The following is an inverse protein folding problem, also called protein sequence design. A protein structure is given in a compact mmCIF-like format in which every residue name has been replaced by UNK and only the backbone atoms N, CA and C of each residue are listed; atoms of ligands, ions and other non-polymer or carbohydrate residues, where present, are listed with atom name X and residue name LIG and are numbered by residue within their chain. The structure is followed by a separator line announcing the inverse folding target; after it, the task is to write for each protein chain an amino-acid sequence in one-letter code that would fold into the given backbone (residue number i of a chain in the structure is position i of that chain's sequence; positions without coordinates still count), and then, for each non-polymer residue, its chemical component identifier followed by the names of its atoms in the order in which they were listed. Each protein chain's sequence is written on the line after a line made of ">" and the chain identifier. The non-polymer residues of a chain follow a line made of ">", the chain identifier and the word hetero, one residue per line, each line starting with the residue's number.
data_IF_157309627398
#
_entry.id   IF_157309627398
#
_cell.length_a   1.000
_cell.length_b   1.000
_cell.length_c   1.000
_cell.angle_alpha   90.00
_cell.angle_beta   90.00
_cell.angle_gamma   90.00
#
_symmetry.space_group_name_H-M   'P 1'
#
loop_
_entity.id
_entity.type
_entity.pdbx_description
1 polymer ?
#
# COMPACT_ATOMS: atom_id res chain seq x y z
N UNK A 1 3.58 14.49 -51.02
CA UNK A 1 2.85 14.82 -49.71
C UNK A 1 4.10 16.00 -49.15
N UNK A 2 3.37 16.96 -49.22
CA UNK A 2 3.59 17.82 -48.81
C UNK A 2 3.72 18.00 -46.92
N UNK A 3 5.12 17.76 -46.49
CA UNK A 3 4.66 17.80 -45.32
C UNK A 3 4.41 19.01 -44.27
N UNK A 4 3.34 19.92 -43.86
CA UNK A 4 3.66 21.14 -43.44
C UNK A 4 4.13 20.79 -41.95
N UNK A 5 5.19 21.54 -41.85
CA UNK A 5 5.97 21.81 -40.33
C UNK A 5 5.25 22.84 -40.13
N UNK A 6 4.82 22.84 -38.83
CA UNK A 6 4.33 24.00 -37.99
C UNK A 6 5.08 23.75 -36.73
N UNK A 7 6.00 25.03 -36.24
CA UNK A 7 6.45 25.17 -34.43
C UNK A 7 5.90 26.47 -33.67
N UNK A 8 5.17 25.98 -32.92
CA UNK A 8 4.78 27.09 -31.98
C UNK A 8 5.16 26.90 -30.38
N UNK A 9 5.12 27.88 -29.87
CA UNK A 9 5.98 27.98 -28.55
C UNK A 9 5.02 27.64 -27.62
N UNK A 10 5.07 26.60 -26.72
CA UNK A 10 4.51 26.85 -25.93
C UNK A 10 4.73 27.21 -24.28
N UNK A 11 4.50 27.74 -23.69
CA UNK A 11 4.23 28.47 -22.16
C UNK A 11 3.58 27.52 -21.18
N UNK A 12 4.19 26.68 -20.16
CA UNK A 12 4.03 25.70 -19.22
C UNK A 12 3.74 27.04 -17.70
N UNK A 13 2.54 26.90 -17.21
CA UNK A 13 2.30 28.16 -15.52
C UNK A 13 1.25 26.67 -15.18
N UNK A 14 1.95 27.17 -13.47
CA UNK A 14 0.86 26.45 -12.99
C UNK A 14 -0.57 27.35 -12.69
N UNK A 15 -1.20 28.12 -13.00
CA UNK A 15 -2.16 28.68 -13.30
C UNK A 15 -3.45 28.89 -14.15
N UNK A 16 -2.48 28.65 -15.36
CA UNK A 16 -3.64 27.52 -16.28
C UNK A 16 -3.61 26.14 -16.68
N UNK A 17 -5.06 26.28 -16.20
CA UNK A 17 -5.89 24.63 -16.60
C UNK A 17 -5.65 23.97 -18.12
N UNK A 18 -5.04 24.44 -19.12
CA UNK A 18 -5.47 24.16 -20.00
C UNK A 18 -3.65 25.06 -21.33
N UNK A 19 -3.29 24.47 -22.27
CA UNK A 19 -1.75 25.49 -23.13
C UNK A 19 -2.19 24.60 -24.07
N UNK A 20 -1.17 25.68 -25.39
CA UNK A 20 -1.48 25.84 -26.64
C UNK A 20 -2.60 26.50 -27.23
N UNK A 21 -2.67 27.08 -28.48
CA UNK A 21 -3.48 28.15 -29.14
C UNK A 21 -5.29 27.80 -28.43
N UNK A 22 -5.97 28.04 -29.13
CA UNK A 22 -7.54 28.00 -29.42
C UNK A 22 -7.90 27.28 -30.59
N UNK A 23 -6.67 27.83 -31.76
CA UNK A 23 -7.19 27.71 -32.89
C UNK A 23 -5.96 26.97 -33.52
N UNK A 24 -5.74 25.66 -34.08
CA UNK A 24 -4.46 24.90 -34.50
C UNK A 24 -4.06 25.13 -36.11
N UNK A 25 -5.00 25.91 -36.77
CA UNK A 25 -4.93 26.30 -38.21
C UNK A 25 -6.13 26.54 -38.57
N UNK A 26 -6.34 27.32 -39.62
CA UNK A 26 -7.39 28.08 -40.22
C UNK A 26 -7.91 27.05 -41.44
N UNK A 27 -9.17 26.95 -41.57
CA UNK A 27 -9.64 25.89 -42.30
C UNK A 27 -9.29 25.62 -44.24
N UNK A 28 -9.12 27.16 -44.61
CA UNK A 28 -8.68 27.14 -45.74
C UNK A 28 -7.25 26.92 -45.83
N UNK A 29 -6.13 26.44 -44.94
CA UNK A 29 -4.85 26.29 -44.87
C UNK A 29 -4.60 24.53 -44.41
N UNK A 30 -5.92 24.08 -43.94
CA UNK A 30 -5.99 22.67 -43.36
C UNK A 30 -6.65 21.72 -44.31
N UNK A 31 -7.15 22.63 -45.14
CA UNK A 31 -7.52 21.77 -47.32
C UNK A 31 -6.34 21.22 -47.94
N UNK A 32 -5.40 21.63 -47.60
CA UNK A 32 -3.90 21.54 -48.52
C UNK A 32 -3.61 19.96 -47.46
N UNK A 33 -3.61 19.55 -46.54
CA UNK A 33 -3.45 18.08 -45.88
C UNK A 33 -4.42 17.34 -45.56
N UNK A 34 -5.80 17.48 -46.08
CA UNK A 34 -6.87 16.44 -46.17
C UNK A 34 -6.23 15.34 -47.15
N UNK A 35 -6.10 14.15 -47.02
CA UNK A 35 -6.15 13.02 -48.37
C UNK A 35 -6.99 11.96 -47.46
N UNK A 36 -7.73 11.45 -48.96
CA UNK A 36 -9.04 10.58 -48.29
C UNK A 36 -9.86 10.42 -47.03
N UNK A 37 -10.36 11.92 -47.57
CA UNK A 37 -11.44 12.67 -45.91
C UNK A 37 -10.62 12.59 -44.55
N UNK A 38 -8.82 12.22 -44.44
CA UNK A 38 -8.32 11.96 -43.34
C UNK A 38 -7.48 13.21 -43.32
N UNK A 39 -7.25 13.40 -42.04
CA UNK A 39 -5.92 14.74 -41.27
C UNK A 39 -5.18 13.50 -40.36
N UNK A 40 -4.13 13.68 -40.95
CA UNK A 40 -2.72 12.74 -39.78
C UNK A 40 -1.92 13.83 -39.09
N UNK A 41 -1.77 14.17 -37.78
CA UNK A 41 -1.01 15.05 -36.87
C UNK A 41 -0.10 14.62 -36.53
N UNK A 42 0.94 14.79 -36.54
CA UNK A 42 2.44 14.64 -35.67
C UNK A 42 3.35 15.79 -34.95
N UNK A 43 2.92 15.28 -33.75
CA UNK A 43 3.27 16.45 -32.54
C UNK A 43 4.65 16.08 -32.41
N UNK A 44 5.46 17.16 -32.47
CA UNK A 44 7.03 16.60 -31.89
C UNK A 44 6.99 17.81 -30.57
N UNK A 45 6.86 17.53 -29.26
CA UNK A 45 7.73 18.05 -28.25
C UNK A 45 9.07 18.50 -28.26
N UNK A 46 9.29 19.44 -27.61
CA UNK A 46 10.78 20.00 -27.75
C UNK A 46 11.15 21.02 -26.28
N UNK A 47 11.41 19.94 -25.26
CA UNK A 47 11.09 21.09 -23.99
C UNK A 47 12.55 21.94 -23.52
N UNK A 48 12.62 23.19 -24.00
CA UNK A 48 13.64 23.77 -23.55
C UNK A 48 13.17 24.46 -22.31
N UNK A 49 14.21 24.01 -21.28
CA UNK A 49 14.03 24.36 -19.81
C UNK A 49 14.44 26.19 -20.00
N UNK A 50 13.26 27.16 -20.19
CA UNK A 50 13.57 28.29 -19.94
C UNK A 50 13.64 28.58 -18.43
N UNK A 51 15.04 29.49 -18.07
CA UNK A 51 16.27 29.30 -17.22
C UNK A 51 15.26 30.40 -16.58
N UNK A 52 14.24 30.84 -16.16
CA UNK A 52 13.66 31.60 -14.65
C UNK A 52 15.11 31.85 -13.89
N UNK A 53 15.72 33.11 -13.77
CA UNK A 53 16.31 33.28 -13.35
C UNK A 53 16.09 32.61 -11.55
N UNK A 54 16.92 31.39 -11.06
CA UNK A 54 16.39 30.89 -9.90
C UNK A 54 16.89 31.65 -9.11
N UNK A 55 15.79 32.08 -8.14
CA UNK A 55 15.95 32.34 -6.63
C UNK A 55 17.20 31.67 -6.09
N UNK A 56 17.84 31.93 -5.23
CA UNK A 56 18.90 31.10 -4.53
C UNK A 56 17.98 29.78 -3.90
N UNK A 57 18.20 28.13 -4.09
CA UNK A 57 17.08 27.44 -2.88
C UNK A 57 16.41 28.03 -2.05
N UNK A 58 16.10 28.20 -1.12
CA UNK A 58 15.72 28.71 0.18
C UNK A 58 15.95 27.61 1.57
N UNK A 59 17.41 28.00 1.56
CA UNK A 59 18.03 26.95 2.24
C UNK A 59 17.23 26.86 3.79
N UNK A 60 16.44 25.62 4.16
CA UNK A 60 16.09 25.06 5.08
C UNK A 60 16.46 24.73 6.49
N UNK A 61 16.19 25.93 7.34
CA UNK A 61 16.96 26.20 8.74
C UNK A 61 16.76 25.06 9.10
N UNK A 62 16.10 23.87 9.30
CA UNK A 62 15.90 22.74 10.01
C UNK A 62 16.50 20.91 9.17
N UNK A 63 17.03 21.53 7.83
CA UNK A 63 17.62 20.46 7.40
C UNK A 63 18.84 19.89 8.29
N UNK A 64 19.31 20.73 9.19
CA UNK A 64 20.73 20.42 9.77
C UNK A 64 19.94 19.82 11.35
N UNK A 65 18.56 19.56 11.27
CA UNK A 65 17.81 18.97 12.53
C UNK A 65 17.25 17.79 12.25
N UNK A 66 17.12 17.23 11.45
CA UNK A 66 16.98 16.29 10.96
C UNK A 66 17.26 15.31 11.35
N UNK A 67 17.00 14.01 12.40
CA UNK A 67 17.45 13.07 13.06
C UNK A 67 18.63 13.24 13.81
N UNK A 68 18.68 14.66 14.46
CA UNK A 68 19.97 15.46 14.79
C UNK A 68 19.79 15.16 16.68
N UNK A 69 20.36 14.71 17.62
CA UNK A 69 20.47 14.89 18.44
C UNK A 69 20.73 16.44 19.41
N UNK A 70 21.17 17.40 18.45
CA UNK A 70 21.35 18.71 18.87
C UNK A 70 19.80 19.55 19.01
N UNK A 71 19.38 19.76 20.03
CA UNK A 71 18.06 20.28 20.80
C UNK A 71 16.78 19.30 21.07
N UNK A 72 16.94 18.33 20.48
CA UNK A 72 15.94 17.03 20.24
C UNK A 72 15.62 17.17 21.65
N UNK A 73 14.13 16.82 22.37
CA UNK A 73 13.52 16.74 23.20
C UNK A 73 12.67 16.16 23.30
N UNK A 74 13.16 14.62 22.45
CA UNK A 74 12.26 13.30 22.32
C UNK A 74 13.42 12.68 21.26
N UNK A 75 13.11 11.14 21.38
CA UNK A 75 13.61 10.24 20.28
C UNK A 75 13.00 8.95 20.10
N UNK A 76 12.74 8.36 18.85
CA UNK A 76 11.78 7.21 18.54
C UNK A 76 12.98 5.99 18.29
N UNK A 77 12.41 5.13 19.08
CA UNK A 77 13.34 3.75 19.05
C UNK A 77 12.58 2.77 18.20
N UNK A 78 12.52 2.84 16.81
CA UNK A 78 12.06 2.28 16.00
C UNK A 78 12.23 0.50 15.95
N UNK A 79 11.97 -0.57 15.55
CA UNK A 79 12.06 -2.01 15.66
C UNK A 79 11.10 -1.77 14.28
N UNK A 80 12.27 -2.90 13.46
CA UNK A 80 12.28 -3.31 12.26
C UNK A 80 11.16 -4.53 12.17
N UNK A 81 10.84 -5.34 11.08
CA UNK A 81 10.02 -6.45 11.21
C UNK A 81 11.05 -7.75 11.15
N UNK A 82 12.44 -7.41 11.29
CA UNK A 82 13.70 -8.37 11.26
C UNK A 82 13.99 -8.20 13.01
N UNK A 83 13.15 -7.40 13.99
CA UNK A 83 13.45 -7.19 15.31
C UNK A 83 14.88 -6.24 15.01
N UNK A 84 15.40 -5.47 14.63
CA UNK A 84 16.61 -4.46 14.75
C UNK A 84 15.63 -3.34 15.08
N UNK A 85 16.57 -2.83 16.36
CA UNK A 85 16.22 -1.40 16.85
C UNK A 85 17.49 -0.11 16.53
N UNK A 86 16.70 0.97 16.05
CA UNK A 86 17.59 1.92 15.53
C UNK A 86 16.38 3.14 15.89
N UNK A 87 17.81 4.25 16.90
CA UNK A 87 17.04 5.29 17.45
C UNK A 87 16.85 6.11 16.95
N UNK A 88 16.12 7.10 16.69
CA UNK A 88 15.83 8.71 15.83
C UNK A 88 15.55 9.97 16.84
N UNK A 89 15.81 10.67 16.94
CA UNK A 89 16.31 11.77 17.36
C UNK A 89 15.30 12.79 16.41
N UNK A 90 13.85 13.94 17.45
CA UNK A 90 13.16 14.70 16.92
C UNK A 90 12.59 15.80 18.05
N UNK A 91 12.13 16.68 17.03
CA UNK A 91 11.92 17.95 18.28
C UNK A 91 10.67 18.00 18.45
N UNK A 92 10.11 17.55 19.36
CA UNK A 92 8.09 18.26 20.10
C UNK A 92 7.48 18.93 19.50
N UNK A 93 7.58 20.19 19.25
CA UNK A 93 7.41 21.22 18.56
C UNK A 93 7.35 21.40 17.21
N UNK A 94 7.73 20.63 16.89
CA UNK A 94 8.27 20.35 15.13
C UNK A 94 7.42 19.51 14.79
N UNK A 95 7.29 18.42 15.50
CA UNK A 95 6.55 17.07 15.35
C UNK A 95 4.83 17.37 15.60
N UNK A 96 4.51 18.34 16.34
CA UNK A 96 3.30 18.76 17.03
C UNK A 96 2.82 19.64 15.52
N UNK A 97 3.35 20.72 14.91
CA UNK A 97 3.36 21.63 14.23
C UNK A 97 2.79 20.76 12.99
N UNK A 98 3.46 19.80 12.47
CA UNK A 98 3.16 19.30 11.58
C UNK A 98 1.83 17.72 11.36
N UNK A 99 1.89 17.08 13.06
CA UNK A 99 0.36 15.89 12.62
C UNK A 99 0.01 16.87 14.13
N UNK A 100 -1.18 16.27 13.72
CA UNK A 100 -2.30 16.38 14.96
C UNK A 100 -1.98 14.97 16.64
N UNK A 101 -1.56 13.85 15.60
CA UNK A 101 -1.53 12.86 16.13
C UNK A 101 -0.61 12.91 16.85
N UNK A 102 0.91 13.19 16.73
CA UNK A 102 1.93 13.98 17.29
C UNK A 102 1.62 14.48 18.27
N UNK A 103 0.93 16.13 18.19
CA UNK A 103 0.58 16.89 18.96
C UNK A 103 -0.28 16.06 20.39
N UNK A 104 -1.33 15.35 19.88
CA UNK A 104 -2.28 14.58 20.97
C UNK A 104 -1.04 13.76 21.58
N UNK A 105 -0.26 13.13 20.97
CA UNK A 105 0.67 12.09 22.01
C UNK A 105 1.49 12.88 22.39
N UNK A 106 2.17 14.23 22.47
CA UNK A 106 2.85 14.48 23.06
C UNK A 106 2.42 15.83 23.98
N UNK A 107 1.25 16.34 24.23
CA UNK A 107 0.47 17.43 24.95
C UNK A 107 -0.73 16.99 25.72
N UNK A 108 -1.42 15.78 25.83
CA UNK A 108 -2.48 15.42 26.18
C UNK A 108 -2.12 14.64 27.42
N UNK A 109 -0.89 14.65 27.97
CA UNK A 109 -1.14 13.97 29.43
C UNK A 109 -0.89 12.69 29.70
N UNK A 110 -0.56 11.65 28.80
CA UNK A 110 -0.56 10.25 28.59
C UNK A 110 0.99 10.32 29.19
N UNK A 111 1.66 9.03 29.07
CA UNK A 111 2.95 8.43 29.31
C UNK A 111 4.37 8.55 28.70
N UNK A 112 3.52 8.84 27.45
CA UNK A 112 4.08 9.49 25.75
C UNK A 112 4.68 11.13 25.97
N UNK A 113 3.51 11.57 26.97
CA UNK A 113 3.99 12.89 26.99
C UNK A 113 5.08 13.19 28.16
N UNK A 114 5.32 12.40 28.81
CA UNK A 114 6.67 12.37 30.49
C UNK A 114 7.78 11.21 29.69
N UNK A 115 7.80 11.11 28.78
CA UNK A 115 8.97 10.05 27.91
C UNK A 115 9.60 10.82 27.28
N UNK A 116 10.81 10.37 27.21
CA UNK A 116 11.80 11.24 26.18
C UNK A 116 12.05 10.59 24.89
N UNK A 117 11.58 8.72 25.45
CA UNK A 117 11.79 8.40 24.06
C UNK A 117 10.47 7.54 24.06
N UNK A 118 10.24 7.40 22.33
CA UNK A 118 8.70 6.30 22.32
C UNK A 118 9.52 4.97 21.28
N UNK A 119 8.80 4.04 21.64
CA UNK A 119 8.83 2.32 20.69
C UNK A 119 7.88 2.84 19.48
N UNK A 120 8.56 2.48 18.44
CA UNK A 120 7.55 2.25 16.94
C UNK A 120 8.06 1.00 16.73
N UNK A 121 7.57 0.36 16.97
CA UNK A 121 7.74 -1.43 16.31
C UNK A 121 7.22 -1.44 14.93
N UNK A 122 7.67 -2.67 14.62
CA UNK A 122 7.19 -2.93 13.18
C UNK A 122 7.04 -2.24 11.79
N UNK A 123 8.47 -0.81 11.93
CA UNK A 123 8.45 0.25 11.51
C UNK A 123 9.85 0.10 10.51
N UNK A 124 9.81 0.28 9.25
CA UNK A 124 11.06 0.20 8.60
C UNK A 124 11.85 1.61 8.46
N UNK A 125 13.01 1.21 9.38
CA UNK A 125 14.04 2.88 9.42
C UNK A 125 13.76 3.44 8.12
N UNK A 126 14.44 3.03 7.03
CA UNK A 126 14.33 4.29 5.67
C UNK A 126 13.35 4.77 6.02
N UNK A 127 11.79 4.17 5.97
CA UNK A 127 10.60 4.90 5.64
C UNK A 127 10.21 6.18 6.97
N UNK A 128 10.61 5.88 7.95
CA UNK A 128 10.58 6.63 9.25
C UNK A 128 11.69 7.97 9.17
N UNK A 129 12.72 7.43 8.62
CA UNK A 129 14.01 8.71 8.30
C UNK A 129 13.16 9.35 7.05
N UNK A 130 12.43 8.77 5.90
CA UNK A 130 11.40 9.60 4.91
C UNK A 130 10.80 10.23 5.41
N UNK A 131 10.08 10.24 6.37
CA UNK A 131 8.81 10.71 6.70
C UNK A 131 8.95 11.82 8.04
N UNK A 132 10.33 11.93 9.00
CA UNK A 132 10.77 12.45 9.66
C UNK A 132 11.70 13.55 8.80
N UNK A 133 12.36 13.35 7.78
CA UNK A 133 12.64 14.41 6.35
C UNK A 133 11.98 15.58 5.97
N UNK A 134 10.45 14.58 5.69
CA UNK A 134 9.59 15.48 4.86
C UNK A 134 8.29 16.54 6.37
N UNK A 135 8.68 16.03 7.23
CA UNK A 135 8.32 16.71 8.17
C UNK A 135 9.23 17.96 8.41
N UNK A 136 10.36 17.54 8.22
CA UNK A 136 11.34 19.46 8.52
C UNK A 136 11.68 19.97 7.51
N UNK A 137 11.90 19.10 6.29
CA UNK A 137 12.39 20.06 4.68
C UNK A 137 10.90 20.45 3.59
N UNK A 138 9.79 19.94 4.34
CA UNK A 138 8.54 20.05 3.31
C UNK A 138 8.85 18.80 1.73
N UNK A 139 9.80 18.15 1.49
CA UNK A 139 10.07 17.27 0.15
C UNK A 139 10.15 15.99 0.71
N UNK A 140 9.51 15.44 0.35
CA UNK A 140 9.03 13.96 -0.30
C UNK A 140 9.78 13.42 -0.93
N UNK A 141 10.84 12.43 -0.16
CA UNK A 141 11.72 11.31 -1.37
C UNK A 141 10.92 10.00 -1.51
N UNK A 142 10.85 9.25 -2.21
CA UNK A 142 10.13 7.91 -2.77
C UNK A 142 11.31 7.67 -3.81
N UNK A 143 12.01 6.51 -2.82
CA UNK A 143 13.22 5.72 -3.43
C UNK A 143 12.26 4.30 -3.97
N UNK A 144 11.34 4.04 -4.08
CA UNK A 144 10.61 2.59 -4.45
C UNK A 144 9.36 2.49 -4.27
N UNK A 145 8.48 1.81 -4.99
CA UNK A 145 7.58 1.07 -4.52
C UNK A 145 7.10 0.58 -3.32
N UNK A 146 8.29 0.18 -2.53
CA UNK A 146 7.95 -0.50 -1.38
C UNK A 146 8.69 0.42 -0.24
N UNK A 147 9.38 1.59 -0.80
CA UNK A 147 9.49 3.01 0.29
C UNK A 147 8.13 3.91 0.54
N UNK A 148 7.89 3.88 -0.69
CA UNK A 148 6.24 4.14 -0.91
C UNK A 148 5.32 3.91 -0.14
N UNK A 149 4.75 2.49 -0.20
CA UNK A 149 3.97 1.77 0.72
C UNK A 149 4.40 1.65 2.29
N UNK A 150 5.36 1.57 2.92
CA UNK A 150 6.09 2.02 4.05
C UNK A 150 5.81 3.36 4.90
N UNK A 151 6.18 4.55 3.73
CA UNK A 151 6.09 5.70 3.85
C UNK A 151 4.76 6.22 3.68
N UNK A 152 3.50 6.01 3.14
CA UNK A 152 1.99 5.77 3.08
C UNK A 152 1.84 5.68 4.71
N UNK A 153 2.00 4.33 5.06
CA UNK A 153 1.63 3.82 6.19
C UNK A 153 1.63 4.34 7.61
N UNK A 154 2.94 5.12 7.12
CA UNK A 154 3.71 6.03 8.68
C UNK A 154 2.69 7.46 8.67
N UNK A 155 2.85 7.89 7.12
CA UNK A 155 1.53 8.93 7.05
C UNK A 155 0.28 9.08 7.58
N UNK A 156 -0.14 7.88 7.23
CA UNK A 156 -1.38 7.98 7.58
C UNK A 156 -1.87 7.33 8.92
N UNK A 157 -0.79 6.68 9.54
CA UNK A 157 -0.55 6.30 11.02
C UNK A 157 -0.70 7.88 11.93
N UNK A 158 0.25 8.65 10.96
CA UNK A 158 0.66 9.67 11.88
C UNK A 158 -0.28 10.98 11.45
N UNK A 159 -1.26 10.85 10.38
CA UNK A 159 -1.94 12.03 9.74
C UNK A 159 -1.25 13.33 9.27
N UNK A 160 -0.41 12.85 8.50
CA UNK A 160 0.66 13.85 7.64
C UNK A 160 0.14 13.65 5.84
N UNK A 161 -0.74 14.34 5.61
CA UNK A 161 -1.72 14.50 4.64
C UNK A 161 -0.54 14.89 3.40
N UNK A 162 -0.03 15.49 3.60
CA UNK A 162 0.51 16.06 2.06
C UNK A 162 1.61 15.16 2.09
N UNK A 163 1.99 14.08 2.96
CA UNK A 163 3.14 13.14 2.51
C UNK A 163 2.31 11.83 2.37
N UNK A 164 1.28 11.47 2.79
CA UNK A 164 -0.26 10.56 2.26
C UNK A 164 -0.40 10.90 0.44
N UNK A 165 -1.23 12.11 0.55
CA UNK A 165 -1.36 12.04 -0.94
C UNK A 165 -0.22 12.09 -2.24
N UNK A 166 1.17 12.81 -1.33
CA UNK A 166 2.34 12.27 -2.47
C UNK A 166 2.57 10.64 -2.61
N UNK A 167 3.02 10.12 -1.76
CA UNK A 167 2.52 8.36 -2.01
C UNK A 167 1.67 8.08 -3.01
N UNK A 168 0.47 8.59 -2.78
CA UNK A 168 -0.77 7.89 -3.60
C UNK A 168 -0.88 9.06 -4.98
N UNK A 169 0.00 9.81 -4.98
CA UNK A 169 0.72 10.41 -6.32
C UNK A 169 1.20 9.76 -7.45
N UNK A 170 2.60 9.13 -6.46
CA UNK A 170 3.69 8.06 -6.87
C UNK A 170 3.12 7.32 -7.69
N UNK A 171 2.42 6.55 -6.79
CA UNK A 171 1.70 5.05 -7.19
C UNK A 171 0.90 5.34 -8.21
N UNK A 172 0.08 6.03 -8.73
CA UNK A 172 -0.69 6.52 -9.83
C UNK A 172 0.56 6.76 -10.83
N UNK A 173 1.11 7.15 -11.03
CA UNK A 173 2.44 7.28 -12.39
C UNK A 173 2.75 6.21 -12.12
N UNK A 174 3.58 5.28 -11.27
CA UNK A 174 4.48 4.37 -11.67
C UNK A 174 3.55 3.13 -11.81
N UNK A 175 2.10 3.19 -12.22
CA UNK A 175 1.29 2.28 -12.46
C UNK A 175 1.77 1.31 -14.01
N UNK A 176 1.78 0.34 -13.90
CA UNK A 176 1.85 -0.67 -15.08
C UNK A 176 1.40 -1.92 -14.91
N UNK A 177 1.20 -3.26 -15.91
CA UNK A 177 1.13 -4.04 -15.80
C UNK A 177 1.45 -4.86 -14.86
N UNK A 178 2.46 -4.59 -14.47
CA UNK A 178 3.36 -5.49 -12.98
C UNK A 178 3.07 -5.78 -11.80
N UNK A 179 2.93 -3.86 -11.61
CA UNK A 179 2.53 -3.64 -10.28
C UNK A 179 1.24 -3.49 -9.76
N UNK A 180 0.17 -2.96 -10.68
CA UNK A 180 -1.69 -2.42 -10.45
C UNK A 180 -1.94 -3.16 -9.43
N UNK A 181 -1.71 -4.74 -9.32
CA UNK A 181 -2.65 -5.57 -8.24
C UNK A 181 -1.79 -4.98 -6.81
N UNK A 182 -0.64 -5.18 -6.28
CA UNK A 182 -0.16 -4.17 -5.62
C UNK A 182 -0.15 -2.72 -5.17
N UNK A 183 -0.58 -2.21 -5.49
CA UNK A 183 -1.11 -0.19 -6.36
C UNK A 183 -2.77 -0.47 -5.52
N UNK A 184 -3.33 -1.58 -5.90
CA UNK A 184 -4.96 -1.53 -6.22
C UNK A 184 -5.14 -1.90 -4.65
N UNK A 185 -4.25 -2.99 -4.25
CA UNK A 185 -4.14 -3.84 -2.24
C UNK A 185 -4.06 -1.92 -1.51
N UNK A 186 -2.91 -1.72 -2.22
CA UNK A 186 -2.78 -0.03 -1.09
C UNK A 186 -3.74 0.74 -0.78
N UNK A 187 -4.69 1.05 -2.54
CA UNK A 187 -5.43 2.02 -2.06
C UNK A 187 -6.78 1.45 -1.62
N UNK A 188 -7.33 0.12 -1.80
CA UNK A 188 -8.56 -0.04 -1.02
C UNK A 188 -7.69 -0.11 0.84
N UNK A 189 -6.89 -0.63 0.37
CA UNK A 189 -5.82 -0.48 2.41
C UNK A 189 -5.88 0.83 2.99
N UNK A 190 -5.98 1.58 2.41
CA UNK A 190 -5.68 2.80 2.75
C UNK A 190 -6.79 3.99 2.55
N UNK A 191 -7.85 3.41 1.97
CA UNK A 191 -9.36 3.66 1.58
C UNK A 191 -9.23 5.05 0.13
N UNK A 192 -8.18 4.84 -0.56
CA UNK A 192 -8.30 6.09 -0.99
C UNK A 192 -8.83 5.72 -3.00
N UNK A 193 -10.12 6.41 -3.06
CA UNK A 193 -11.25 6.12 -4.39
C UNK A 193 -10.46 6.62 -5.10
N UNK A 194 -9.59 7.46 -5.20
CA UNK A 194 -8.58 7.99 -6.44
C UNK A 194 -7.95 7.17 -6.92
N UNK A 195 -7.06 6.80 -6.24
CA UNK A 195 -5.89 5.59 -7.02
C UNK A 195 -6.72 4.37 -7.00
N UNK A 196 -8.06 4.07 -6.09
CA UNK A 196 -8.72 2.70 -6.25
C UNK A 196 -9.57 2.79 -7.70
N UNK A 197 -10.01 4.22 -8.34
CA UNK A 197 -10.28 3.90 -9.53
C UNK A 197 -10.11 3.76 -10.32
N UNK A 198 -8.29 4.82 -10.58
CA UNK A 198 -7.68 4.89 -11.41
C UNK A 198 -6.81 3.42 -11.66
N UNK A 199 -7.21 2.49 -10.37
CA UNK A 199 -6.82 0.81 -10.67
C UNK A 199 -7.45 -0.05 -11.89
N UNK A 200 -9.22 0.10 -10.93
CA UNK A 200 -10.09 -0.09 -11.30
C UNK A 200 -10.02 -0.14 -13.19
N UNK A 201 -10.26 1.40 -13.71
CA UNK A 201 -9.80 1.67 -15.12
C UNK A 201 -9.05 1.15 -15.74
N UNK A 202 -8.04 1.09 -15.28
CA UNK A 202 -6.20 0.13 -15.85
C UNK A 202 -6.81 -0.81 -16.05
N UNK A 203 -7.05 -1.69 -14.47
CA UNK A 203 -7.26 -3.16 -14.87
C UNK A 203 -8.29 -3.14 -15.91
N UNK A 204 -9.45 -2.62 -15.89
CA UNK A 204 -10.68 -2.81 -16.93
C UNK A 204 -10.29 -2.82 -18.64
N UNK A 205 -9.17 -1.90 -18.77
CA UNK A 205 -8.97 -1.90 -20.09
C UNK A 205 -7.82 -3.15 -20.66
N UNK A 206 -6.91 -3.84 -19.45
CA UNK A 206 -6.22 -4.18 -19.59
C UNK A 206 -6.17 -5.69 -19.25
N UNK A 207 -7.26 -6.04 -18.93
CA UNK A 207 -7.27 -7.33 -18.10
C UNK A 207 -7.25 -8.55 -18.87
N UNK A 208 -7.56 -8.74 -20.20
CA UNK A 208 -7.19 -9.45 -20.95
C UNK A 208 -5.42 -10.07 -20.67
N UNK A 209 -4.84 -8.88 -21.16
CA UNK A 209 -3.14 -9.01 -21.12
C UNK A 209 -2.91 -8.97 -19.66
N UNK A 210 -3.46 -8.86 -18.41
CA UNK A 210 -3.17 -9.02 -16.74
C UNK A 210 -3.68 -10.41 -16.78
N UNK A 211 -5.01 -11.07 -17.12
CA UNK A 211 -4.82 -12.88 -16.63
C UNK A 211 -3.45 -13.71 -17.30
N UNK A 212 -3.24 -13.05 -18.07
CA UNK A 212 -1.64 -14.13 -18.30
C UNK A 212 -0.66 -14.02 -17.88
N UNK A 213 -0.37 -12.62 -16.94
CA UNK A 213 0.89 -12.43 -16.29
C UNK A 213 0.52 -13.11 -15.27
N UNK A 214 2.41 -12.99 -14.74
CA UNK A 214 2.64 -13.98 -13.77
C UNK A 214 2.45 -12.93 -12.30
N UNK A 215 2.57 -11.92 -12.34
CA UNK A 215 2.42 -10.83 -11.21
C UNK A 215 0.91 -11.14 -11.28
N UNK A 216 -0.10 -11.28 -11.63
CA UNK A 216 -1.69 -11.22 -11.41
C UNK A 216 -1.88 -12.82 -10.36
N UNK A 217 -0.58 -13.74 -10.41
CA UNK A 217 -1.32 -14.94 -9.56
C UNK A 217 -0.65 -14.51 -7.89
N UNK A 218 0.34 -13.12 -7.31
CA UNK A 218 0.65 -12.07 -6.45
C UNK A 218 -0.90 -11.68 -5.85
N UNK A 219 -1.62 -11.47 -6.76
CA UNK A 219 -2.70 -11.02 -6.48
C UNK A 219 -3.72 -10.83 -5.42
N UNK A 220 -4.21 -10.51 -4.17
CA UNK A 220 -5.22 -10.65 -3.09
C UNK A 220 -6.32 -10.68 -3.98
N UNK A 221 -7.84 -11.87 -2.71
CA UNK A 221 -8.50 -12.90 -3.78
C UNK A 221 -9.34 -11.31 -3.90
N UNK A 222 -9.92 -10.53 -3.02
CA UNK A 222 -11.25 -9.66 -2.81
C UNK A 222 -10.13 -8.11 -4.06
N UNK A 223 -9.29 -8.21 -4.54
CA UNK A 223 -8.68 -6.91 -5.75
C UNK A 223 -9.18 -7.96 -6.50
N UNK A 224 -8.92 -9.12 -6.64
CA UNK A 224 -9.40 -10.00 -7.78
C UNK A 224 -10.84 -9.85 -8.06
N UNK A 225 -11.85 -10.45 -6.54
CA UNK A 225 -12.93 -10.00 -7.03
C UNK A 225 -13.41 -8.76 -7.05
N UNK A 226 -12.82 -7.35 -7.18
CA UNK A 226 -13.49 -6.32 -7.46
C UNK A 226 -13.35 -6.07 -9.33
N UNK A 227 -11.89 -6.86 -9.68
CA UNK A 227 -11.62 -6.44 -11.29
C UNK A 227 -13.08 -7.22 -12.03
N UNK A 228 -12.79 -8.97 -11.01
CA UNK A 228 -14.05 -9.62 -11.79
C UNK A 228 -15.77 -9.80 -11.60
N UNK A 229 -16.11 -8.70 -11.02
CA UNK A 229 -17.17 -8.23 -10.77
C UNK A 229 -17.22 -7.22 -11.36
N UNK A 230 -16.74 -6.65 -12.27
CA UNK A 230 -17.10 -5.58 -13.29
C UNK A 230 -17.33 -6.02 -14.49
N UNK A 231 -18.31 -5.27 -14.86
CA UNK A 231 -18.83 -5.34 -16.04
C UNK A 231 -18.43 -5.12 -17.31
N UNK A 232 -17.87 -4.45 -17.14
CA UNK A 232 -16.75 -3.43 -18.25
C UNK A 232 -15.61 -3.81 -18.28
N UNK A 233 -15.27 -4.96 -17.94
CA UNK A 233 -13.78 -5.21 -18.19
C UNK A 233 -13.68 -6.00 -19.73
N UNK A 234 -12.33 -5.55 -19.94
CA UNK A 234 -12.16 -6.18 -21.78
C UNK A 234 -11.05 -7.54 -21.33
N UNK A 235 -11.97 -8.53 -22.03
CA UNK A 235 -11.48 -9.36 -21.68
C UNK A 235 -11.72 -10.83 -22.96
N UNK A 236 -11.27 -11.26 -23.48
CA UNK A 236 -11.43 -12.53 -25.08
C UNK A 236 -12.73 -13.55 -24.27
N UNK A 237 -12.45 -14.25 -23.54
CA UNK A 237 -14.27 -15.01 -23.12
C UNK A 237 -13.95 -15.08 -21.19
N UNK A 238 -14.92 -15.84 -21.23
CA UNK A 238 -14.97 -15.97 -19.58
C UNK A 238 -14.63 -17.30 -19.13
N UNK A 239 -14.20 -18.13 -20.67
CA UNK A 239 -13.18 -19.47 -20.49
C UNK A 239 -11.50 -19.09 -19.92
N UNK A 240 -11.12 -17.71 -20.35
CA UNK A 240 -9.95 -17.56 -19.89
C UNK A 240 -9.66 -16.87 -18.13
N UNK A 241 -11.26 -16.17 -17.99
CA UNK A 241 -11.15 -16.08 -16.70
C UNK A 241 -11.62 -17.37 -15.94
N UNK A 242 -12.11 -18.29 -15.80
CA UNK A 242 -11.95 -19.28 -15.38
C UNK A 242 -10.69 -20.18 -15.33
N UNK A 243 -9.95 -20.14 -16.30
CA UNK A 243 -8.45 -20.99 -16.48
C UNK A 243 -7.40 -19.65 -15.76
N UNK A 244 -7.84 -18.33 -15.57
CA UNK A 244 -6.85 -17.70 -14.43
C UNK A 244 -7.34 -18.10 -13.01
N UNK A 245 -8.93 -18.22 -13.09
CA UNK A 245 -9.34 -18.65 -11.36
C UNK A 245 -8.42 -20.00 -10.97
N UNK A 246 -8.32 -20.88 -11.51
CA UNK A 246 -8.00 -22.28 -11.10
C UNK A 246 -6.59 -22.26 -10.83
N UNK A 247 -5.84 -21.11 -12.53
CA UNK A 247 -3.90 -20.98 -12.40
C UNK A 247 -4.19 -20.73 -10.82
N UNK A 248 -4.52 -19.25 -10.36
CA UNK A 248 -4.45 -18.79 -9.16
C UNK A 248 -4.36 -19.51 -7.97
N UNK A 249 -5.79 -20.34 -7.86
CA UNK A 249 -5.80 -20.80 -6.55
C UNK A 249 -5.47 -22.40 -6.57
N UNK A 250 -4.42 -22.79 -7.63
CA UNK A 250 -3.64 -23.94 -7.76
C UNK A 250 -1.88 -23.36 -6.95
N UNK A 251 -1.68 -22.12 -7.39
CA UNK A 251 -0.23 -21.34 -7.58
C UNK A 251 0.20 -21.72 -5.95
N UNK A 252 0.94 -22.27 -5.77
CA UNK A 252 2.07 -22.46 -4.75
C UNK A 252 3.50 -21.44 -4.89
N UNK A 253 3.90 -20.90 -3.77
CA UNK A 253 4.79 -19.83 -3.78
C UNK A 253 5.93 -20.99 -3.60
N UNK A 254 7.32 -20.83 -4.02
CA UNK A 254 8.33 -21.86 -4.49
C UNK A 254 9.03 -21.67 -2.97
N UNK A 255 9.78 -20.75 -2.49
CA UNK A 255 9.88 -20.77 -0.95
C UNK A 255 9.51 -21.31 0.08
N UNK A 256 8.22 -21.95 -0.19
CA UNK A 256 7.34 -22.49 1.05
C UNK A 256 7.64 -23.97 1.66
N UNK A 257 8.71 -24.89 0.69
CA UNK A 257 8.64 -25.83 0.65
C UNK A 257 9.47 -26.32 2.44
N UNK A 258 9.66 -25.70 3.62
CA UNK A 258 10.13 -26.00 4.87
C UNK A 258 9.43 -26.53 5.96
N UNK A 259 8.33 -26.22 5.96
CA UNK A 259 7.33 -26.59 6.97
C UNK A 259 6.10 -26.89 6.92
N UNK A 260 6.05 -27.97 5.95
CA UNK A 260 4.69 -28.87 5.60
C UNK A 260 5.06 -30.44 6.81
N UNK A 261 4.60 -30.85 8.21
CA UNK A 261 4.90 -31.81 8.81
C UNK A 261 3.39 -32.01 9.51
N UNK A 262 3.61 -33.37 9.73
CA UNK A 262 2.64 -33.94 10.52
C UNK A 262 1.14 -33.30 11.13
N UNK A 263 -0.07 -33.60 10.26
CA UNK A 263 -0.97 -33.17 10.20
C UNK A 263 -1.82 -34.67 10.64
N UNK A 264 -1.53 -35.39 11.36
CA UNK A 264 -2.36 -36.94 11.81
C UNK A 264 -3.20 -36.92 12.01
N UNK A 265 -4.25 -37.46 11.40
CA UNK A 265 -5.76 -37.88 12.18
C UNK A 265 -5.90 -38.33 13.78
N UNK A 266 -6.84 -37.87 14.32
CA UNK A 266 -6.82 -38.52 15.44
C UNK A 266 -8.55 -38.66 16.06
N UNK A 267 -8.97 -39.93 15.38
CA UNK A 267 -10.38 -40.61 15.72
C UNK A 267 -10.67 -40.39 17.03
N UNK A 268 -12.12 -39.52 17.48
CA UNK A 268 -12.40 -39.39 18.58
C UNK A 268 -12.72 -40.61 19.03
N UNK A 269 -13.81 -41.81 19.91
CA UNK A 269 -14.06 -42.74 20.61
C UNK A 269 -14.45 -42.70 22.27
N UNK A 270 -15.70 -43.38 22.41
CA UNK A 270 -16.34 -42.46 23.72
C UNK A 270 -16.40 -44.16 24.94
N UNK A 271 -16.02 -43.75 26.12
CA UNK A 271 -16.91 -44.62 27.03
C UNK A 271 -16.47 -44.05 28.25
N UNK A 272 -16.59 -43.13 29.48
CA UNK A 272 -17.58 -43.12 30.01
C UNK A 272 -17.37 -44.10 31.08
N UNK A 273 -17.91 -43.97 32.77
CA UNK A 273 -17.38 -44.43 34.02
C UNK A 273 -16.01 -44.78 34.90
N UNK A 274 -15.94 -44.17 36.34
CA UNK A 274 -16.94 -43.90 37.33
C UNK A 274 -16.24 -42.72 38.38
N UNK A 275 -16.62 -42.60 39.42
CA UNK A 275 -16.37 -41.58 40.60
C UNK A 275 -16.62 -42.59 41.75
N UNK A 276 -15.97 -41.78 43.35
CA UNK A 276 -15.05 -40.86 43.28
C UNK A 276 -14.06 -41.00 44.30
N UNK A 277 -14.04 -41.50 45.76
CA UNK A 277 -14.40 -40.09 46.86
C UNK A 277 -13.44 -39.71 47.93
N UNK A 278 -13.64 -38.30 48.58
CA UNK A 278 -13.61 -37.94 49.66
C UNK A 278 -12.57 -37.80 50.16
N UNK A 279 -12.06 -36.72 50.92
CA UNK A 279 -11.56 -35.95 52.06
C UNK A 279 -10.87 -34.83 51.99
N UNK A 280 -11.35 -33.36 52.09
CA UNK A 280 -11.36 -32.98 53.43
C UNK A 280 -9.70 -32.38 54.00
N UNK A 281 -9.33 -31.54 54.60
CA UNK A 281 -10.06 -30.24 55.01
C UNK A 281 -9.70 -28.94 55.13
N UNK A 282 -10.26 -27.74 55.90
CA UNK A 282 -9.48 -26.59 56.37
C UNK A 282 -8.13 -26.27 56.65
N UNK A 283 -7.52 -25.17 56.99
CA UNK A 283 -7.99 -23.76 57.65
C UNK A 283 -7.35 -23.20 57.33
N UNK A 284 -8.01 -21.93 57.57
CA UNK A 284 -6.97 -20.02 57.92
C UNK A 284 -6.14 -20.21 59.09
N UNK A 285 -5.39 -19.28 58.56
CA UNK A 285 -5.67 -18.37 59.71
C UNK A 285 -4.35 -17.14 59.17
N UNK A 286 -4.59 -16.17 60.11
CA UNK A 286 -3.89 -14.49 59.83
C UNK A 286 -3.50 -13.22 60.80
N UNK A 287 -3.21 -12.51 60.12
CA UNK A 287 -2.57 -11.69 61.57
C UNK A 287 -0.49 -11.32 60.91
N UNK A 288 0.17 -10.38 61.65
CA UNK A 288 -0.23 -9.07 61.81
C UNK A 288 1.23 -8.38 62.19
N UNK A 289 1.07 -6.96 62.12
CA UNK A 289 2.35 -6.50 62.89
C UNK A 289 3.68 -6.53 62.43
N UNK A 290 4.44 -5.50 62.75
CA UNK A 290 4.48 -3.70 62.98
C UNK A 290 6.22 -3.24 62.69
N UNK A 291 6.09 -1.89 62.93
CA UNK A 291 6.57 -0.98 62.54
C UNK A 291 7.69 -0.53 64.00
N UNK A 292 9.11 0.20 64.43
CA UNK A 292 9.34 1.21 65.02
C UNK A 292 9.70 2.14 64.36
N UNK A 293 9.91 3.47 64.94
CA UNK A 293 9.97 4.70 64.26
C UNK A 293 11.87 5.12 64.77
N UNK A 294 12.04 6.12 64.30
CA UNK A 294 12.79 7.69 64.88
C UNK A 294 13.82 8.40 64.90
N UNK A 295 13.34 9.37 64.42
CA UNK A 295 14.00 10.49 64.94
C UNK A 295 15.36 10.97 63.94
N UNK A 296 16.28 11.68 63.38
CA UNK A 296 15.83 13.44 63.17
C UNK A 296 16.82 14.24 64.08
N UNK A 297 17.34 15.45 63.61
CA UNK A 297 17.05 16.06 62.67
C UNK A 297 17.84 17.51 62.69
N UNK A 298 17.46 18.77 61.69
CA UNK A 298 17.98 19.96 61.83
C UNK A 298 19.05 20.55 60.22
N UNK A 299 19.41 21.65 60.14
CA UNK A 299 19.11 22.55 59.69
C UNK A 299 20.17 23.79 59.06
N UNK A 300 19.52 24.70 58.73
CA UNK A 300 20.26 25.90 58.14
C UNK A 300 21.69 25.68 56.75
N UNK A 301 21.30 26.73 55.86
CA UNK A 301 21.56 28.06 55.69
C UNK A 301 22.79 28.54 55.61
N UNK A 302 23.38 28.62 54.56
CA UNK A 302 24.53 29.89 53.93
C UNK A 302 24.13 30.34 52.93
N UNK A 303 24.27 31.86 51.96
CA UNK A 303 24.11 32.38 50.86
C UNK A 303 26.14 32.27 50.32
N UNK A 304 25.62 32.06 49.12
CA UNK A 304 26.97 32.85 48.46
C UNK A 304 27.38 32.83 47.20
N UNK A 305 26.77 34.05 46.78
CA UNK A 305 27.17 35.23 45.65
C UNK A 305 28.49 35.20 45.05
N UNK A 306 29.01 34.61 43.54
CA UNK A 306 30.24 34.88 43.26
C UNK A 306 29.74 35.16 41.47
N UNK A 307 29.89 36.20 40.87
CA UNK A 307 30.54 36.72 39.49
C UNK A 307 31.89 36.06 39.52
N UNK A 308 31.79 35.32 38.12
CA UNK A 308 33.53 35.35 37.64
C UNK A 308 33.17 35.45 35.61
N UNK A 309 33.35 36.51 34.96
CA UNK A 309 32.87 37.09 33.72
C UNK A 309 34.39 36.26 33.12
N UNK A 310 34.49 35.54 32.05
CA UNK A 310 35.73 35.10 31.10
C UNK A 310 35.05 34.56 29.62
N UNK A 311 35.06 35.71 29.02
CA UNK A 311 35.08 35.81 27.29
C UNK A 311 36.49 34.60 27.56
N UNK A 312 36.34 33.35 26.80
CA UNK A 312 37.22 33.43 25.73
C UNK A 312 36.86 32.48 24.83
N UNK A 313 36.73 32.83 22.83
CA UNK A 313 36.63 31.99 22.07
C UNK A 313 37.57 31.15 21.97
N UNK A 314 37.46 29.46 21.78
CA UNK A 314 38.49 29.12 20.37
C UNK A 314 37.09 27.52 19.75
N UNK A 315 37.86 27.80 19.08
CA UNK A 315 37.18 26.91 18.02
C UNK A 315 37.77 25.20 17.56
N UNK A 316 37.23 24.41 18.15
CA UNK A 316 37.32 22.98 18.19
C UNK A 316 35.91 22.58 17.27
N UNK A 317 36.54 22.06 16.21
CA UNK A 317 35.56 21.19 15.14
C UNK A 317 35.42 20.12 15.45
N UNK A 318 34.67 19.41 16.21
CA UNK A 318 34.34 17.89 16.35
C UNK A 318 33.76 17.13 15.03
N UNK A 319 34.12 17.48 14.13
CA UNK A 319 34.03 16.08 13.60
C UNK A 319 34.36 14.54 14.36
N UNK A 320 33.00 14.49 14.68
CA UNK A 320 33.36 13.03 15.17
C UNK A 320 31.99 12.75 13.85
N UNK A 321 32.75 11.66 13.22
CA UNK A 321 32.10 11.27 12.04
C UNK A 321 31.73 9.71 12.45
N UNK A 322 30.18 10.00 12.97
CA UNK A 322 29.47 9.20 12.93
C UNK A 322 29.15 8.61 11.44
N UNK A 323 29.90 7.64 11.29
CA UNK A 323 29.44 6.52 9.77
C UNK A 323 28.89 5.64 10.61
N UNK A 324 27.37 5.94 10.47
CA UNK A 324 26.52 4.75 10.55
C UNK A 324 27.17 3.80 9.49
N UNK A 325 27.01 2.52 9.73
CA UNK A 325 27.80 1.44 8.86
C UNK A 325 26.43 1.06 7.70
N UNK A 326 26.13 1.33 6.47
CA UNK A 326 25.29 1.18 5.83
C UNK A 326 25.64 -0.62 5.25
N UNK A 327 25.33 -1.44 6.27
CA UNK A 327 24.92 -2.82 6.39
C UNK A 327 23.95 -3.40 5.89
N UNK A 328 23.40 -2.49 4.71
CA UNK A 328 22.29 -2.92 3.92
C UNK A 328 21.86 -3.54 3.44
N UNK A 329 21.90 -5.25 3.97
CA UNK A 329 21.93 -6.66 3.88
C UNK A 329 20.14 -6.63 4.17
N UNK A 330 19.97 -5.65 3.20
CA UNK A 330 18.34 -6.05 2.67
C UNK A 330 17.98 -7.36 1.63
N UNK A 331 17.87 -8.32 2.33
CA UNK A 331 18.07 -9.80 1.38
C UNK A 331 16.79 -9.88 0.84
N UNK A 332 17.46 -10.12 -0.54
CA UNK A 332 16.39 -10.20 -1.91
C UNK A 332 15.48 -10.21 -2.26
N UNK A 333 14.66 -10.77 -1.18
CA UNK A 333 12.94 -11.18 -1.42
C UNK A 333 12.50 -9.75 -0.62
N UNK A 334 12.52 -8.96 -0.20
CA UNK A 334 12.00 -7.85 0.55
C UNK A 334 11.87 -7.01 -0.49
N UNK A 335 11.99 -6.55 -1.54
CA UNK A 335 12.22 -5.32 -2.24
C UNK A 335 11.04 -6.06 -3.75
N UNK A 336 10.22 -6.92 -3.54
CA UNK A 336 9.62 -7.82 -4.40
C UNK A 336 8.49 -6.98 -4.50
N UNK A 337 8.09 -6.08 -5.08
CA UNK A 337 6.94 -5.26 -5.48
C UNK A 337 5.66 -5.95 -6.54
N UNK A 338 4.66 -6.69 -6.58
CA UNK A 338 3.69 -6.39 -5.39
C UNK A 338 4.10 -7.85 -3.92
N UNK A 339 3.82 -7.51 -2.89
CA UNK A 339 4.33 -8.63 -2.30
C UNK A 339 3.29 -9.89 -1.91
N UNK A 340 3.88 -11.05 -2.57
CA UNK A 340 3.07 -12.20 -2.89
C UNK A 340 2.26 -12.13 -1.78
N UNK A 341 0.27 -12.61 -2.36
CA UNK A 341 -0.43 -13.29 -1.62
C UNK A 341 -0.68 -14.49 -0.61
N UNK A 342 -0.19 -14.47 0.59
CA UNK A 342 -0.14 -15.65 1.20
C UNK A 342 -1.17 -16.12 2.14
N UNK A 343 -2.12 -15.95 1.64
CA UNK A 343 -3.24 -17.04 2.76
C UNK A 343 -4.21 -18.01 1.78
N UNK A 344 -4.68 -19.05 2.12
CA UNK A 344 -5.79 -19.60 1.74
C UNK A 344 -6.21 -19.50 0.63
N UNK A 345 -5.76 -19.83 -0.46
CA UNK A 345 -5.93 -19.80 -2.11
C UNK A 345 -7.36 -20.81 -1.85
N UNK A 346 -7.16 -22.16 -1.39
CA UNK A 346 -8.77 -22.91 -1.79
C UNK A 346 -9.93 -22.28 -0.52
N UNK A 347 -9.54 -21.76 -0.10
CA UNK A 347 -10.53 -20.92 0.83
C UNK A 347 -11.79 -19.71 0.47
N UNK A 348 -10.13 -19.33 -0.47
CA UNK A 348 -10.81 -17.73 -1.10
C UNK A 348 -11.79 -18.32 -3.08
N UNK A 349 -11.21 -19.61 -3.18
CA UNK A 349 -11.74 -20.19 -4.60
C UNK A 349 -13.24 -19.62 -4.77
N UNK A 350 -14.04 -20.22 -3.86
CA UNK A 350 -15.57 -20.06 -3.95
C UNK A 350 -16.04 -18.37 -4.04
N UNK A 351 -15.53 -17.36 -3.78
CA UNK A 351 -15.48 -16.32 -3.76
C UNK A 351 -15.20 -15.76 -5.41
N UNK A 352 -13.95 -16.31 -6.04
CA UNK A 352 -13.92 -15.84 -7.21
C UNK A 352 -15.01 -16.75 -8.47
N UNK A 353 -15.32 -17.95 -8.12
CA UNK A 353 -15.91 -18.79 -8.77
C UNK A 353 -17.25 -17.61 -8.83
N UNK A 354 -17.53 -17.06 -8.03
CA UNK A 354 -19.01 -16.52 -7.60
C UNK A 354 -18.92 -15.00 -8.93
N UNK A 355 -17.75 -14.44 -9.64
CA UNK A 355 -17.38 -13.86 -10.44
C UNK A 355 -16.98 -14.57 -11.93
N UNK A 356 -17.19 -15.26 -12.23
CA UNK A 356 -17.21 -16.11 -13.60
C UNK A 356 -18.53 -16.37 -14.52
N UNK A 357 -18.70 -15.93 -15.37
CA UNK A 357 -20.17 -15.98 -16.02
C UNK A 357 -20.34 -17.32 -16.93
N UNK A 358 -20.63 -18.68 -16.05
CA UNK A 358 -20.85 -20.03 -16.96
C UNK A 358 -21.98 -19.89 -17.49
N UNK A 359 -23.16 -19.39 -17.54
CA UNK A 359 -24.14 -19.74 -18.70
C UNK A 359 -23.18 -18.94 -19.85
N UNK A 360 -22.31 -18.11 -20.11
CA UNK A 360 -21.81 -17.21 -21.49
C UNK A 360 -20.71 -17.88 -22.17
N UNK A 361 -20.77 -19.45 -20.99
CA UNK A 361 -19.26 -20.34 -21.71
C UNK A 361 -19.80 -21.22 -22.54
N UNK A 362 -19.05 -22.01 -23.32
CA UNK A 362 -19.46 -22.74 -24.01
C UNK A 362 -19.76 -24.15 -23.21
N UNK A 363 -20.71 -25.14 -23.42
CA UNK A 363 -21.53 -25.96 -22.97
C UNK A 363 -20.69 -27.32 -23.11
N UNK A 364 -19.96 -27.53 -23.81
CA UNK A 364 -18.80 -28.41 -24.19
C UNK A 364 -17.76 -28.55 -22.90
N UNK A 365 -17.47 -27.04 -23.08
CA UNK A 365 -16.16 -26.55 -22.16
C UNK A 365 -16.44 -26.78 -20.89
N UNK A 366 -18.03 -26.94 -20.44
CA UNK A 366 -18.25 -26.84 -18.92
C UNK A 366 -18.47 -28.55 -18.67
N UNK A 367 -18.74 -28.96 -19.85
CA UNK A 367 -18.51 -31.16 -19.38
C UNK A 367 -17.22 -31.27 -19.44
N UNK A 368 -16.05 -31.11 -20.52
CA UNK A 368 -14.98 -31.34 -20.51
C UNK A 368 -14.46 -30.41 -19.80
N UNK A 369 -14.15 -29.29 -19.23
CA UNK A 369 -12.91 -28.89 -17.95
C UNK A 369 -13.37 -28.35 -17.04
N UNK A 370 -14.84 -28.08 -16.85
CA UNK A 370 -15.42 -27.48 -15.32
C UNK A 370 -15.45 -28.64 -14.38
N UNK A 371 -16.43 -29.60 -14.98
CA UNK A 371 -17.20 -30.91 -14.29
C UNK A 371 -15.51 -31.55 -13.87
N UNK A 372 -14.75 -32.05 -14.64
CA UNK A 372 -13.64 -32.66 -14.64
C UNK A 372 -12.40 -31.95 -13.85
N UNK A 373 -12.71 -31.02 -13.28
CA UNK A 373 -11.53 -30.10 -12.31
C UNK A 373 -12.25 -30.25 -10.62
N UNK A 374 -11.44 -31.81 -10.29
CA UNK A 374 -11.81 -31.97 -8.56
C UNK A 374 -11.90 -31.00 -7.61
N UNK A 375 -10.97 -30.10 -7.77
CA UNK A 375 -10.86 -29.18 -6.81
C UNK A 375 -11.93 -27.96 -7.24
N UNK A 376 -12.11 -27.59 -8.25
CA UNK A 376 -13.34 -26.90 -8.51
C UNK A 376 -15.14 -27.42 -8.14
N UNK A 377 -14.83 -28.54 -8.57
CA UNK A 377 -16.14 -29.27 -8.12
C UNK A 377 -16.25 -29.85 -6.78
N UNK A 378 -15.29 -29.16 -5.99
CA UNK A 378 -14.93 -29.48 -4.04
C UNK A 378 -15.84 -28.13 -3.58
N UNK A 379 -15.23 -27.25 -4.03
CA UNK A 379 -16.08 -26.04 -4.14
C UNK A 379 -17.86 -26.19 -3.92
N UNK A 380 -18.36 -25.48 -2.43
CA UNK A 380 -19.51 -25.46 -2.00
C UNK A 380 -20.77 -24.97 -2.84
N UNK A 381 -20.49 -23.92 -3.27
CA UNK A 381 -21.07 -23.17 -4.46
C UNK A 381 -21.13 -23.75 -5.91
N UNK A 382 -19.98 -24.39 -6.18
CA UNK A 382 -20.09 -25.11 -8.07
C UNK A 382 -21.38 -25.55 -8.55
N UNK A 383 -21.96 -26.59 -7.81
CA UNK A 383 -23.10 -27.23 -8.05
C UNK A 383 -23.86 -26.27 -8.49
N UNK A 384 -24.15 -25.30 -7.69
CA UNK A 384 -25.39 -24.82 -7.89
C UNK A 384 -25.58 -23.53 -10.02
N UNK A 385 -23.81 -23.30 -9.55
CA UNK A 385 -23.41 -22.27 -10.72
C UNK A 385 -23.24 -23.09 -11.82
N UNK A 386 -23.33 -24.34 -11.96
CA UNK A 386 -23.30 -25.38 -13.04
C UNK A 386 -24.74 -25.39 -13.26
N UNK A 387 -25.79 -25.64 -12.76
CA UNK A 387 -27.06 -26.10 -13.02
C UNK A 387 -27.39 -24.76 -13.34
N UNK A 388 -27.11 -23.59 -12.43
CA UNK A 388 -27.46 -21.96 -13.35
C UNK A 388 -26.95 -22.41 -15.04
N UNK A 389 -26.15 -22.38 -15.08
CA UNK A 389 -25.59 -22.47 -16.90
C UNK A 389 -26.25 -24.15 -17.74
N UNK A 390 -26.75 -24.77 -16.70
CA UNK A 390 -27.20 -25.82 -17.97
C UNK A 390 -28.46 -25.44 -17.90
N UNK A 391 -28.96 -24.50 -16.48
CA UNK A 391 -30.73 -23.88 -17.25
C UNK A 391 -31.04 -22.89 -18.30
N UNK A 392 -29.66 -22.02 -18.41
CA UNK A 392 -29.45 -21.64 -19.37
C UNK A 392 -29.41 -22.16 -20.62
N UNK A 393 -28.76 -23.07 -21.05
CA UNK A 393 -28.14 -23.58 -22.67
C UNK A 393 -29.46 -24.39 -22.20
N UNK A 394 -30.42 -24.83 -21.65
CA UNK A 394 -31.40 -26.09 -21.69
C UNK A 394 -32.95 -25.13 -22.09
N UNK A 395 -33.06 -24.45 -21.48
CA UNK A 395 -34.40 -23.16 -21.90
C UNK A 395 -33.41 -21.87 -21.98
N UNK A 396 -33.39 -21.24 -23.19
CA UNK A 396 -33.23 -19.90 -23.56
C UNK A 396 -33.91 -18.87 -23.15
N UNK A 397 -35.46 -19.16 -23.91
CA UNK A 397 -36.43 -18.90 -23.61
C UNK A 397 -37.44 -17.97 -22.18
N UNK A 398 -36.48 -19.13 -21.42
CA UNK A 398 -37.44 -18.84 -20.00
C UNK A 398 -36.53 -17.76 -19.27
N UNK A 399 -35.86 -17.47 -19.88
CA UNK A 399 -35.09 -16.38 -18.99
C UNK A 399 -35.72 -14.72 -19.41
N UNK A 400 -36.62 -14.32 -18.99
CA UNK A 400 -37.14 -13.44 -18.43
C UNK A 400 -36.91 -12.09 -17.73
N UNK A 401 -36.26 -12.49 -16.97
CA UNK A 401 -34.75 -11.72 -16.09
C UNK A 401 -33.76 -12.21 -16.63
N UNK A 402 -32.68 -11.75 -17.21
CA UNK A 402 -31.23 -11.72 -17.73
C UNK A 402 -30.59 -11.01 -16.61
N UNK A 403 -29.96 -11.74 -16.07
CA UNK A 403 -28.95 -11.17 -14.82
C UNK A 403 -27.62 -11.52 -15.38
N UNK A 404 -26.53 -10.10 -14.65
CA UNK A 404 -25.34 -9.62 -14.81
C UNK A 404 -24.30 -11.42 -15.57
N UNK A 405 -24.74 -12.19 -14.70
CA UNK A 405 -24.05 -13.91 -14.88
C UNK A 405 -24.68 -14.00 -15.84
N UNK A 406 -25.84 -13.82 -16.53
CA UNK A 406 -26.15 -14.32 -18.12
C UNK A 406 -25.56 -13.41 -19.61
N UNK A 407 -24.99 -12.20 -19.22
CA UNK A 407 -24.63 -11.58 -20.22
C UNK A 407 -23.14 -11.53 -20.83
N UNK A 408 -22.53 -11.79 -21.69
CA UNK A 408 -20.93 -11.08 -21.67
C UNK A 408 -20.58 -9.62 -20.89
N UNK A 409 -19.68 -9.69 -20.78
CA UNK A 409 -18.93 -8.25 -20.52
C UNK A 409 -18.78 -7.13 -21.76
N UNK A 410 -19.41 -6.04 -21.23
CA UNK A 410 -19.17 -4.76 -22.18
C UNK A 410 -17.92 -4.36 -22.37
N UNK A 411 -16.96 -4.94 -23.56
CA UNK A 411 -15.82 -4.31 -23.79
C UNK A 411 -15.82 -2.90 -23.78
N UNK A 412 -15.50 -2.03 -22.82
CA UNK A 412 -14.86 -0.46 -23.21
C UNK A 412 -14.30 -0.61 -24.41
N UNK A 413 -14.26 -0.28 -25.47
CA UNK A 413 -13.81 0.29 -26.55
C UNK A 413 -12.26 1.33 -25.84
N UNK A 414 -11.63 1.49 -26.34
CA UNK A 414 -11.21 2.78 -26.12
C UNK A 414 -11.32 3.83 -27.17
N UNK A 415 -11.99 4.84 -26.33
CA UNK A 415 -11.91 6.12 -27.08
C UNK A 415 -10.74 6.53 -26.54
N UNK A 416 -10.04 7.26 -28.41
CA UNK A 416 -9.27 7.75 -28.40
C UNK A 416 -9.47 9.28 -28.50
N UNK A 417 -10.02 10.10 -27.88
CA UNK A 417 -10.00 11.60 -27.25
C UNK A 417 -8.67 12.28 -27.35
#
# INVERSE_FOLDING_TARGET
>A
MDFGKMELPVWFCDKHSTWGEENLMSLDEMDRFISNDTVSLCVKFEIQESIIDALPEAVNPFDKLVNSPKFSDIAFRVTDDSGREKLFYAHKGILASSSKVFEAMLTNGMKETFEDEIPLDQTNHSAFLSLLTSIYTFKVNITSLSNAENLLALADKFEIMPVREECLRYFRLEMNTDNVWGIWAIAEKFSCVKTSTACRDFVALNLDTLLDKQSTLCADPNILRLALENDEANVTSEEKIYEFVVRWANYSYTGDSSNKSSGKHSSKNTRVDTLPPISSSSSSDSMLSELPKGVGSSSQLAEGKGSMDQDFSDVETINDDYYDDDDDDETEDTHKFPRPWKGDRLAALPSLLKCVRFPVMQKRYIVEKVEGNAVVMAAEVMKDLIIEAYRFHLMPEANIHPTNRTKHRRRKSKIID
#
